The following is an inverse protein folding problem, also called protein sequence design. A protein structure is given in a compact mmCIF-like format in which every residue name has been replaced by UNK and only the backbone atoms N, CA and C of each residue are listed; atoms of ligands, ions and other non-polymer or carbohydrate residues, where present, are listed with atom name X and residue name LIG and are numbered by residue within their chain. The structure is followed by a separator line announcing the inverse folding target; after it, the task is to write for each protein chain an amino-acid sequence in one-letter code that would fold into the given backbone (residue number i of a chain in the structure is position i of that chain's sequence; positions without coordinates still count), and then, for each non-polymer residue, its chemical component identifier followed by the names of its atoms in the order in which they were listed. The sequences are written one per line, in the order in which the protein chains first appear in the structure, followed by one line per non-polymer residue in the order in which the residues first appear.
data_IF_684928285592
#
_entry.id   IF_684928285592
#
_cell.length_a   1.000
_cell.length_b   1.000
_cell.length_c   1.000
_cell.angle_alpha   90.00
_cell.angle_beta   90.00
_cell.angle_gamma   90.00
#
_symmetry.space_group_name_H-M   'P 1'
#
loop_
_entity.id
_entity.type
_entity.pdbx_description
1 polymer ?
#
# COMPACT_ATOMS: atom_id res chain seq x y z
N UNK A 1 10.50 6.92 -27.81
CA UNK A 1 9.87 7.01 -26.69
C UNK A 1 8.29 6.63 -26.97
N UNK A 2 8.03 5.83 -26.46
CA UNK A 2 6.00 5.49 -26.29
C UNK A 2 6.11 7.12 -25.75
N UNK A 3 4.94 7.47 -26.43
CA UNK A 3 4.58 8.58 -25.89
C UNK A 3 3.10 8.16 -25.19
N UNK A 4 3.42 8.44 -23.66
CA UNK A 4 1.86 8.24 -22.78
C UNK A 4 0.84 8.33 -23.28
N UNK A 5 -0.34 7.95 -23.79
CA UNK A 5 -0.96 7.79 -24.16
C UNK A 5 -2.41 8.90 -24.66
N UNK A 6 -3.31 10.04 -24.81
CA UNK A 6 -3.91 11.31 -24.19
C UNK A 6 -4.68 10.32 -23.13
N UNK A 7 -5.46 9.03 -23.16
CA UNK A 7 -6.45 8.38 -22.12
C UNK A 7 -6.16 8.45 -21.12
N UNK A 8 -4.40 7.79 -21.08
CA UNK A 8 -3.79 7.65 -19.71
C UNK A 8 -3.47 8.90 -19.07
N UNK A 9 -3.50 9.75 -19.60
CA UNK A 9 -3.57 11.71 -18.98
C UNK A 9 -5.10 11.90 -19.01
N UNK A 10 -5.81 11.55 -19.14
CA UNK A 10 -7.42 11.57 -18.72
C UNK A 10 -7.66 11.17 -18.35
N UNK A 11 -7.27 9.60 -17.57
CA UNK A 11 -7.74 8.65 -16.18
C UNK A 11 -6.65 9.46 -15.19
N UNK A 12 -5.82 9.94 -15.82
CA UNK A 12 -4.82 10.26 -14.45
C UNK A 12 -5.27 11.28 -14.16
N UNK A 13 -6.20 12.53 -14.69
CA UNK A 13 -6.80 13.58 -14.41
C UNK A 13 -8.03 13.60 -13.97
N UNK A 14 -8.93 12.54 -14.17
CA UNK A 14 -10.32 12.38 -14.05
C UNK A 14 -10.44 12.05 -12.29
N UNK A 15 -8.84 10.87 -11.99
CA UNK A 15 -8.85 10.19 -10.97
C UNK A 15 -8.28 11.05 -9.70
N UNK A 16 -8.86 11.12 -8.21
CA UNK A 16 -10.46 10.27 -7.87
C UNK A 16 -11.56 10.86 -8.02
N UNK A 17 -11.53 12.22 -8.70
CA UNK A 17 -13.04 12.83 -9.05
C UNK A 17 -13.95 12.42 -9.25
N UNK A 18 -13.44 12.06 -10.37
CA UNK A 18 -14.81 11.15 -11.58
C UNK A 18 -14.56 9.70 -11.77
N UNK A 19 -15.14 9.05 -11.27
CA UNK A 19 -14.77 7.96 -11.39
C UNK A 19 -14.95 7.30 -12.64
N UNK A 20 -16.46 7.70 -13.06
CA UNK A 20 -17.04 6.91 -14.80
C UNK A 20 -16.08 7.34 -16.03
N UNK A 21 -15.52 8.88 -15.39
CA UNK A 21 -14.78 9.00 -17.29
C UNK A 21 -13.38 8.62 -16.77
N UNK A 22 -12.58 8.38 -15.72
CA UNK A 22 -11.79 7.41 -15.27
C UNK A 22 -11.72 6.27 -15.58
N UNK A 23 -12.69 5.52 -15.61
CA UNK A 23 -12.98 4.51 -15.75
C UNK A 23 -12.91 3.81 -17.62
N UNK A 24 -13.75 4.77 -18.32
CA UNK A 24 -13.98 5.21 -19.56
C UNK A 24 -12.65 5.33 -20.52
N UNK A 25 -11.56 6.21 -19.89
CA UNK A 25 -10.78 6.72 -20.27
C UNK A 25 -9.33 5.40 -20.04
N UNK A 26 -9.68 5.01 -19.32
CA UNK A 26 -8.47 3.67 -19.05
C UNK A 26 -9.40 2.76 -19.82
N UNK A 27 -10.27 2.05 -19.98
CA UNK A 27 -10.67 1.14 -21.23
C UNK A 27 -10.15 1.63 -22.07
N UNK A 28 -10.36 2.86 -22.89
CA UNK A 28 -9.81 3.22 -24.00
C UNK A 28 -8.15 2.96 -24.11
N UNK A 29 -7.68 3.84 -22.97
CA UNK A 29 -5.77 3.47 -22.63
C UNK A 29 -5.43 2.19 -22.86
N UNK A 30 -6.26 0.76 -22.13
CA UNK A 30 -5.85 -0.36 -22.40
C UNK A 30 -6.43 -1.51 -23.80
N UNK A 31 -7.61 -0.37 -24.27
CA UNK A 31 -7.43 -1.23 -25.87
C UNK A 31 -6.92 -0.98 -26.54
N UNK A 32 -5.98 0.34 -26.75
CA UNK A 32 -4.62 0.29 -27.68
C UNK A 32 -3.52 0.50 -27.14
N UNK A 33 -3.21 0.18 -25.62
CA UNK A 33 -2.08 -0.88 -25.07
C UNK A 33 -2.35 -1.62 -24.30
N UNK A 34 -2.72 -2.91 -24.18
CA UNK A 34 -2.89 -3.87 -23.32
C UNK A 34 -2.04 -4.28 -21.71
N UNK A 35 -0.60 -3.24 -21.90
CA UNK A 35 0.50 -3.39 -21.29
C UNK A 35 0.52 -1.97 -20.27
N UNK A 36 -0.01 -1.17 -20.80
CA UNK A 36 0.00 0.22 -20.62
C UNK A 36 0.02 0.13 -18.68
N UNK A 37 1.14 0.06 -18.28
CA UNK A 37 1.46 -0.08 -17.06
C UNK A 37 0.79 1.10 -16.20
N UNK A 38 0.66 1.99 -16.64
CA UNK A 38 0.36 3.15 -15.84
C UNK A 38 -1.47 2.64 -15.66
N UNK A 39 -2.03 2.80 -16.83
CA UNK A 39 -3.49 2.74 -16.70
C UNK A 39 -3.64 1.40 -16.02
N UNK A 40 -2.82 -0.20 -16.38
CA UNK A 40 -3.06 -1.08 -14.79
C UNK A 40 -3.20 -0.49 -13.66
N UNK A 41 -1.60 -0.22 -13.34
CA UNK A 41 -1.76 0.41 -12.22
C UNK A 41 -3.19 1.77 -11.58
N UNK A 42 -3.46 2.65 -12.60
CA UNK A 42 -4.46 3.07 -11.89
C UNK A 42 -5.86 2.66 -11.75
N UNK A 43 -5.76 1.45 -12.81
CA UNK A 43 -7.20 0.03 -12.53
C UNK A 43 -6.77 -0.45 -11.09
N UNK A 44 -5.65 -0.81 -10.93
CA UNK A 44 -5.63 -1.37 -9.29
C UNK A 44 -5.78 -0.74 -8.63
N UNK A 45 -5.65 1.00 -8.62
CA UNK A 45 -6.00 1.82 -7.24
C UNK A 45 -7.68 2.03 -7.41
N UNK A 46 -8.19 2.07 -8.76
CA UNK A 46 -9.25 2.24 -8.56
C UNK A 46 -10.26 1.06 -7.85
N UNK A 47 -9.69 -0.15 -8.20
CA UNK A 47 -10.79 -1.27 -7.67
C UNK A 47 -10.06 -1.26 -5.98
N UNK A 48 -8.64 -1.00 -5.44
CA UNK A 48 -8.51 -1.30 -3.93
C UNK A 48 -8.83 0.47 -3.29
N UNK A 49 -9.06 1.36 -3.95
CA UNK A 49 -9.10 2.41 -2.95
C UNK A 49 -10.90 3.31 -3.36
N UNK A 50 -11.11 2.60 -4.22
CA UNK A 50 -12.49 3.35 -4.19
C UNK A 50 -13.82 2.29 -4.25
N UNK A 51 -13.26 0.95 -4.62
CA UNK A 51 -14.34 -0.24 -4.60
C UNK A 51 -14.02 -1.40 -3.39
N UNK A 52 -13.03 -1.06 -2.91
CA UNK A 52 -12.51 -1.92 -1.65
C UNK A 52 -12.38 -3.28 -2.37
N UNK A 53 -12.25 -3.51 -3.59
CA UNK A 53 -12.15 -4.97 -4.16
C UNK A 53 -10.79 -5.44 -4.54
N UNK A 54 -10.14 -5.95 -3.64
CA UNK A 54 -8.61 -5.85 -3.54
C UNK A 54 -8.28 -7.20 -3.85
N UNK A 55 -8.41 -8.43 -4.06
CA UNK A 55 -8.23 -9.34 -5.48
C UNK A 55 -8.48 -8.60 -6.57
N UNK A 56 -9.30 -7.92 -7.04
CA UNK A 56 -8.80 -7.47 -9.06
C UNK A 56 -8.02 -6.64 -8.42
N UNK A 57 -7.83 -5.49 -7.63
CA UNK A 57 -7.16 -4.85 -7.34
C UNK A 57 -5.59 -5.12 -7.56
N UNK A 58 -5.22 -6.44 -7.23
CA UNK A 58 -4.24 -7.45 -6.72
C UNK A 58 -3.74 -7.97 -8.11
N UNK A 59 -5.34 -8.33 -9.20
CA UNK A 59 -4.78 -8.74 -10.50
C UNK A 59 -4.32 -8.04 -11.66
N UNK A 60 -4.75 -6.64 -11.10
CA UNK A 60 -4.28 -5.77 -11.91
C UNK A 60 -3.05 -4.94 -12.29
N UNK A 61 -2.60 -4.90 -10.14
CA UNK A 61 -1.19 -4.75 -10.01
C UNK A 61 -0.42 -5.85 -10.76
N UNK A 62 -0.30 -7.13 -10.27
CA UNK A 62 0.15 -8.47 -10.87
C UNK A 62 0.67 -8.15 -12.99
N UNK A 63 -0.33 -7.79 -13.05
CA UNK A 63 -0.39 -7.27 -14.69
C UNK A 63 0.73 -6.28 -15.00
N UNK A 64 0.37 -4.88 -14.46
CA UNK A 64 1.50 -4.32 -14.36
C UNK A 64 2.63 -4.38 -14.29
N UNK A 65 3.16 -5.25 -13.04
CA UNK A 65 4.42 -5.61 -12.90
C UNK A 65 4.96 -7.28 -13.85
N UNK A 66 3.95 -7.59 -14.67
CA UNK A 66 4.31 -8.88 -15.57
C UNK A 66 5.07 -7.65 -16.93
N UNK A 67 4.09 -6.70 -16.88
CA UNK A 67 4.70 -5.63 -18.29
C UNK A 67 5.67 -4.80 -18.23
N UNK A 68 5.82 -4.47 -16.49
CA UNK A 68 7.07 -4.32 -16.67
C UNK A 68 7.68 -3.98 -14.80
N UNK A 69 8.68 -4.94 -14.76
CA UNK A 69 8.86 -5.25 -13.51
C UNK A 69 9.62 -3.93 -12.32
N UNK A 70 10.31 -3.01 -13.29
CA UNK A 70 11.10 -1.95 -12.82
C UNK A 70 10.00 -0.76 -12.40
N UNK A 71 8.67 -1.42 -12.95
CA UNK A 71 7.38 -0.58 -12.49
C UNK A 71 7.69 0.51 -10.91
N UNK A 72 8.21 1.09 -10.42
CA UNK A 72 8.36 1.65 -9.21
C UNK A 72 7.10 2.14 -8.23
N UNK A 73 6.25 2.65 -9.31
CA UNK A 73 5.09 3.43 -8.72
C UNK A 73 4.11 2.11 -8.84
N UNK A 74 3.98 0.75 -9.13
CA UNK A 74 2.88 0.05 -8.73
C UNK A 74 3.21 -0.48 -6.84
N UNK A 75 4.50 -0.10 -7.06
CA UNK A 75 5.03 -1.29 -5.49
C UNK A 75 4.15 -0.78 -4.22
N UNK A 76 3.88 0.30 -3.99
CA UNK A 76 3.56 0.95 -2.80
C UNK A 76 2.12 0.29 -2.68
N UNK A 77 1.57 0.75 -4.13
CA UNK A 77 -0.23 0.76 -4.33
C UNK A 77 -0.51 -0.92 -4.06
N UNK A 78 0.21 -1.68 -4.71
CA UNK A 78 0.01 -3.13 -4.70
C UNK A 78 0.52 -4.15 -3.16
N UNK A 79 1.84 -3.75 -2.40
CA UNK A 79 1.58 -3.92 -1.12
C UNK A 79 0.44 -3.51 -0.21
N UNK A 80 0.08 -1.98 -0.11
CA UNK A 80 -1.03 -1.84 0.30
C UNK A 80 -2.60 -2.69 0.28
N UNK A 81 -2.79 -3.20 -1.30
CA UNK A 81 -3.40 -4.10 -1.18
C UNK A 81 -3.96 -5.49 -0.63
N UNK A 82 -2.23 -5.82 -0.80
CA UNK A 82 -2.04 -7.18 -0.29
C UNK A 82 -2.01 -7.41 1.45
N UNK A 83 -1.75 -6.01 2.30
CA UNK A 83 -2.22 -6.00 3.47
C UNK A 83 -3.54 -5.96 4.10
N UNK A 84 -3.72 -4.99 2.98
CA UNK A 84 -6.12 -4.75 3.44
C UNK A 84 -6.30 -6.34 3.14
N UNK A 85 -5.49 -7.00 1.97
CA UNK A 85 -6.45 -8.25 1.58
C UNK A 85 -5.74 -9.58 2.69
N UNK A 86 -5.28 -9.16 3.38
CA UNK A 86 -4.63 -10.05 4.32
C UNK A 86 -3.63 -10.81 4.09
N UNK A 87 -3.21 -10.73 2.46
CA UNK A 87 -1.82 -11.36 2.40
C UNK A 87 -0.20 -10.91 2.35
N UNK A 88 -0.17 -11.52 4.14
CA UNK A 88 0.43 -10.83 4.67
C UNK A 88 2.39 -11.00 4.21
N UNK A 89 2.00 -12.40 4.01
CA UNK A 89 3.76 -13.20 3.62
C UNK A 89 3.48 -12.87 2.45
N UNK A 90 3.45 -12.49 1.13
CA UNK A 90 2.98 -12.27 -0.16
C UNK A 90 3.40 -10.50 -0.49
N UNK A 91 3.14 -9.63 1.04
CA UNK A 91 3.33 -8.18 1.40
C UNK A 91 5.15 -8.25 1.50
N UNK A 92 5.46 -9.05 1.95
CA UNK A 92 6.51 -8.81 2.92
C UNK A 92 8.20 -9.44 2.09
N UNK A 93 7.22 -10.39 1.47
CA UNK A 93 8.39 -10.67 0.22
C UNK A 93 7.89 -9.53 -0.98
N UNK A 94 6.83 -9.24 -1.09
CA UNK A 94 7.06 -7.46 -1.86
C UNK A 94 8.06 -6.29 -1.79
N UNK A 95 7.58 -6.26 -0.59
CA UNK A 95 8.44 -5.40 0.27
C UNK A 95 9.77 -5.53 0.11
N UNK A 96 10.38 -7.04 0.17
CA UNK A 96 11.80 -6.80 0.49
C UNK A 96 12.44 -6.85 -0.85
N UNK A 97 11.12 -7.05 -2.37
CA UNK A 97 12.07 -7.28 -3.44
C UNK A 97 12.19 -5.69 -3.78
N UNK A 98 11.02 -4.65 -3.47
CA UNK A 98 10.78 -3.24 -3.95
C UNK A 98 12.20 -3.08 -3.47
N UNK A 99 12.84 -3.01 -2.42
CA UNK A 99 13.96 -1.99 -1.80
C UNK A 99 15.18 -2.27 -2.30
N UNK A 100 15.14 -3.59 -3.04
CA UNK A 100 16.94 -3.36 -4.05
C UNK A 100 16.30 -2.71 -5.48
N UNK A 101 14.92 -2.39 -5.98
CA UNK A 101 14.98 -1.86 -7.05
C UNK A 101 15.74 -0.32 -6.88
N UNK A 102 16.20 -0.04 -8.03
CA UNK A 102 16.89 1.46 -8.09
C UNK A 102 15.48 2.42 -8.52
N UNK A 103 15.47 3.58 -7.93
CA UNK A 103 14.84 4.59 -8.24
C UNK A 103 13.24 4.24 -7.12
N UNK A 104 13.83 3.42 -6.44
CA UNK A 104 12.14 2.97 -5.67
C UNK A 104 12.04 4.13 -4.65
N UNK A 105 11.61 4.25 -4.21
CA UNK A 105 11.28 5.43 -2.71
C UNK A 105 11.17 4.98 -1.64
N UNK A 106 12.66 4.74 -1.33
CA UNK A 106 12.62 4.19 -0.01
C UNK A 106 12.06 4.00 1.35
N UNK A 107 11.49 5.28 1.44
CA UNK A 107 10.59 6.05 2.57
C UNK A 107 9.42 5.16 2.41
N UNK A 108 9.00 5.23 1.05
CA UNK A 108 7.57 4.40 0.97
C UNK A 108 7.03 3.28 1.24
N UNK A 109 8.55 2.85 0.88
CA UNK A 109 8.36 1.19 1.03
C UNK A 109 8.46 0.85 2.71
N UNK A 110 9.79 1.37 3.12
CA UNK A 110 9.52 1.18 5.07
C UNK A 110 8.34 1.88 5.52
N UNK A 111 7.31 2.67 5.01
CA UNK A 111 6.22 2.78 5.85
C UNK A 111 5.34 1.36 5.40
N UNK A 112 5.27 1.32 4.25
CA UNK A 112 4.31 -0.25 4.29
C UNK A 112 5.06 -1.24 5.06
N UNK A 113 6.43 -1.10 5.25
CA UNK A 113 6.95 -2.31 6.06
C UNK A 113 6.33 -2.19 7.90
N UNK A 114 6.46 -0.88 7.77
CA UNK A 114 5.84 -0.71 9.55
C UNK A 114 4.57 -0.87 9.66
N UNK A 115 3.50 -0.83 8.42
CA UNK A 115 2.34 -0.89 8.63
C UNK A 115 2.06 -2.47 8.65
N UNK A 116 2.47 -3.56 7.74
CA UNK A 116 2.78 -4.77 7.63
C UNK A 116 3.32 -5.63 9.26
N UNK A 117 4.01 -5.17 9.77
CA UNK A 117 4.45 -5.28 10.74
C UNK A 117 3.15 -4.70 12.11
N UNK A 118 3.21 -3.90 12.34
CA UNK A 118 2.32 -3.51 12.73
C UNK A 118 0.37 -4.44 12.52
N UNK A 119 0.15 -4.69 11.45
CA UNK A 119 -0.87 -5.57 11.64
C UNK A 119 -0.99 -6.70 11.76
N UNK A 120 0.13 -7.08 11.96
CA UNK A 120 0.93 -8.40 12.57
C UNK A 120 0.92 -8.95 13.47
N UNK A 121 1.45 -7.50 14.99
CA UNK A 121 1.21 -7.28 15.82
C UNK A 121 2.86 -7.12 15.95
N UNK A 122 3.40 -7.71 15.42
CA UNK A 122 5.04 -7.32 15.75
C UNK A 122 5.61 -6.13 16.05
N UNK A 123 5.32 -5.56 17.32
CA UNK A 123 5.57 -4.49 17.69
C UNK A 123 7.04 -4.17 17.65
N UNK A 124 8.29 -5.06 18.02
CA UNK A 124 9.43 -4.66 17.54
C UNK A 124 10.03 -4.58 16.40
N UNK A 125 9.77 -5.56 15.86
CA UNK A 125 9.89 -5.22 13.87
C UNK A 125 9.09 -3.77 13.75
N UNK A 126 8.29 -3.43 14.04
CA UNK A 126 7.42 -1.70 13.22
C UNK A 126 8.29 -0.83 14.70
N UNK A 127 9.12 -0.98 15.59
CA UNK A 127 9.94 0.30 16.06
C UNK A 127 11.21 -0.01 15.38
N UNK A 128 11.96 -1.09 15.04
CA UNK A 128 13.09 -1.24 13.76
C UNK A 128 12.53 -0.45 12.78
N UNK A 129 11.62 -0.90 12.01
CA UNK A 129 11.06 -0.39 10.77
C UNK A 129 11.39 1.42 10.69
N UNK A 130 10.33 1.73 12.11
CA UNK A 130 10.10 2.77 12.37
C UNK A 130 11.63 3.61 12.04
N UNK A 131 12.93 3.22 12.77
CA UNK A 131 14.82 3.85 12.64
C UNK A 131 14.85 3.51 11.28
N UNK A 132 14.56 2.64 10.67
CA UNK A 132 14.93 2.40 8.95
C UNK A 132 14.15 3.67 8.15
N UNK A 133 13.19 3.99 8.84
CA UNK A 133 11.80 4.69 8.09
C UNK A 133 12.72 6.34 8.25
N UNK A 134 12.63 6.29 9.40
CA UNK A 134 13.52 7.93 9.89
C UNK A 134 14.79 7.86 9.25
N UNK A 135 15.68 7.22 9.36
CA UNK A 135 16.92 7.39 8.07
C UNK A 135 16.93 7.34 6.40
N UNK A 136 15.94 6.67 6.57
CA UNK A 136 15.22 6.69 4.69
C UNK A 136 14.41 8.31 4.89
N UNK A 137 13.86 8.79 5.64
CA UNK A 137 13.28 10.37 5.03
C UNK A 137 14.31 11.30 4.84
N UNK A 138 13.79 11.93 3.36
CA UNK A 138 14.72 13.25 2.84
C UNK A 138 14.05 14.35 2.76
N UNK A 139 12.74 14.43 3.20
CA UNK A 139 11.58 15.45 3.47
C UNK A 139 11.17 15.80 5.07
N UNK A 140 10.72 16.81 5.06
CA UNK A 140 10.18 16.84 7.03
C UNK A 140 8.73 16.04 7.16
N UNK A 141 9.34 14.39 7.57
CA UNK A 141 8.21 14.14 7.68
C UNK A 141 8.53 13.87 9.00
N UNK A 142 8.86 14.27 10.23
CA UNK A 142 9.19 13.68 11.54
C UNK A 142 8.30 13.83 12.27
N UNK A 143 7.09 14.98 12.42
CA UNK A 143 5.84 14.58 12.69
C UNK A 143 5.31 13.51 12.72
N UNK A 144 5.11 13.11 11.33
CA UNK A 144 4.48 11.92 10.63
C UNK A 144 4.89 10.61 11.30
N UNK A 145 6.30 10.21 11.65
CA UNK A 145 7.00 9.68 12.16
C UNK A 145 6.47 9.68 13.39
N UNK A 146 6.46 10.46 14.29
CA UNK A 146 6.73 10.28 15.78
C UNK A 146 4.88 10.33 16.26
N UNK A 147 4.09 10.54 15.29
CA UNK A 147 2.80 9.86 15.10
C UNK A 147 2.69 8.53 14.90
N UNK A 148 2.85 7.90 13.81
CA UNK A 148 3.08 6.46 13.84
C UNK A 148 3.83 5.60 14.88
N UNK A 149 4.95 6.18 15.70
CA UNK A 149 5.49 6.19 16.64
C UNK A 149 4.76 6.08 17.84
N UNK A 150 4.36 7.06 18.31
CA UNK A 150 3.32 6.75 19.07
C UNK A 150 1.74 6.67 18.98
N UNK A 151 1.45 5.59 17.41
CA UNK A 151 0.45 5.17 17.37
C UNK A 151 0.93 3.22 17.38
N UNK A 152 1.66 2.70 17.42
CA UNK A 152 2.43 1.62 17.67
C UNK A 152 2.48 1.12 19.29
N UNK A 153 3.25 2.25 19.67
CA UNK A 153 3.22 1.83 21.47
C UNK A 153 2.02 2.02 22.14
N UNK A 154 1.12 3.27 21.69
CA UNK A 154 -0.33 3.15 21.87
C UNK A 154 -0.98 1.49 21.46
N UNK A 155 -1.23 0.68 20.45
CA UNK A 155 -1.19 -0.53 19.95
C UNK A 155 -0.68 -1.09 20.66
N UNK A 156 0.75 -0.96 21.38
CA UNK A 156 1.43 -2.53 21.48
C UNK A 156 1.17 -2.51 23.12
N UNK A 157 0.67 -0.86 24.53
CA UNK A 157 0.43 -1.60 25.31
C UNK A 157 -1.71 -2.03 25.85
N UNK A 158 -2.14 -1.62 24.57
CA UNK A 158 -3.80 -2.22 24.30
C UNK A 158 -3.90 -3.60 24.22
N UNK A 159 -2.44 -4.25 23.69
CA UNK A 159 -2.18 -5.82 23.34
C UNK A 159 -2.10 -6.14 24.54
N UNK A 160 -1.57 -5.83 25.56
CA UNK A 160 -0.99 -6.20 26.98
C UNK A 160 -2.01 -6.24 28.08
N UNK A 161 -2.75 -5.29 28.08
CA UNK A 161 -4.20 -5.26 28.97
C UNK A 161 -5.15 -6.32 27.96
N UNK A 162 -4.96 -7.58 28.83
CA UNK A 162 -5.87 -8.85 28.72
C UNK A 162 -7.23 -7.93 29.58
N UNK A 163 -8.36 -8.22 28.73
CA UNK A 163 -9.83 -8.05 29.71
C UNK A 163 -9.90 -8.28 31.30
N UNK A 164 -10.27 -7.01 31.91
CA UNK A 164 -10.60 -7.62 33.45
C UNK A 164 -11.58 -8.75 33.75
N UNK A 165 -11.16 -9.55 34.32
CA UNK A 165 -11.81 -10.54 34.41
C UNK A 165 -13.56 -10.26 35.33
N UNK A 166 -14.60 -10.48 34.61
CA UNK A 166 -15.64 -10.37 35.16
C UNK A 166 -15.97 -10.76 36.23
N UNK A 167 -16.07 -9.77 37.89
CA UNK A 167 -16.02 -10.78 38.58
C UNK A 167 -17.17 -11.47 38.71
N UNK A 168 -16.49 -12.99 39.48
CA UNK A 168 -17.16 -13.68 39.76
C UNK A 168 -18.01 -13.30 40.79
N UNK A 169 -19.72 -14.08 40.44
CA UNK A 169 -20.79 -14.02 40.84
C UNK A 169 -20.65 -13.76 42.82
N UNK A 170 -21.33 -12.69 43.49
CA UNK A 170 -21.74 -12.86 45.10
C UNK A 170 -23.33 -13.22 45.06
N UNK A 171 -23.19 -14.68 45.12
CA UNK A 171 -24.60 -15.15 45.67
C UNK A 171 -24.61 -14.63 47.03
N UNK A 172 -25.77 -13.64 46.99
CA UNK A 172 -26.40 -13.54 48.29
C UNK A 172 -27.90 -13.55 48.08
#
# INVERSE_FOLDING_TARGET
MKTVDHYTFQALDNYPYSLMETIESLDYALAYDKTNVTALCLYGRVYSEQLENYEQAISYFQEALASDVGAVAVYPYFIDALILYNEWDEAERLISFALTLKGINRYTILLRYVHLMEVRGDWKAAMEGIKKLTLASVTNNESEIERLKQRIKTKQSLAKEKPMKKGKNKKK
#
